data_IF_439700195927
#
_entry.id   IF_439700195927
#
_cell.length_a   1.000
_cell.length_b   1.000
_cell.length_c   1.000
_cell.angle_alpha   90.00
_cell.angle_beta   90.00
_cell.angle_gamma   90.00
#
_symmetry.space_group_name_H-M   'P 1'
#
loop_
_entity.id
_entity.type
_entity.pdbx_description
1 polymer ?
#
# COMPACT_ATOMS: atom_id res chain seq x y z
N UNK A 1 -25.94 -12.80 -5.27
CA UNK A 1 -26.06 -11.66 -5.93
C UNK A 1 -24.97 -11.98 -7.05
N UNK A 2 -25.23 -12.19 -8.56
CA UNK A 2 -23.94 -12.45 -9.50
C UNK A 2 -24.12 -10.64 -9.76
N UNK A 3 -23.17 -10.39 -9.44
CA UNK A 3 -22.91 -8.74 -9.96
C UNK A 3 -22.02 -8.55 -11.18
N UNK A 4 -23.45 -8.60 -12.41
CA UNK A 4 -22.73 -8.52 -13.83
C UNK A 4 -21.41 -7.65 -13.60
N UNK A 5 -20.31 -7.61 -13.91
CA UNK A 5 -19.63 -6.54 -14.05
C UNK A 5 -19.79 -5.89 -15.07
N UNK A 6 -20.46 -4.58 -15.21
CA UNK A 6 -20.78 -4.00 -16.44
C UNK A 6 -18.72 -3.86 -17.10
N UNK A 7 -18.63 -4.12 -18.21
CA UNK A 7 -17.37 -4.71 -18.80
C UNK A 7 -16.73 -3.07 -18.87
N UNK A 8 -16.60 -1.70 -18.32
CA UNK A 8 -16.09 -0.80 -18.31
C UNK A 8 -14.50 -1.16 -19.35
N UNK A 9 -14.58 -0.11 -20.22
CA UNK A 9 -13.33 0.14 -21.33
C UNK A 9 -12.08 0.26 -20.34
N UNK A 10 -11.03 -1.03 -20.20
CA UNK A 10 -9.77 -0.78 -19.31
C UNK A 10 -8.86 0.21 -19.53
N UNK A 11 -8.98 1.13 -20.54
CA UNK A 11 -8.10 2.59 -21.42
C UNK A 11 -8.66 3.11 -20.37
N UNK A 12 -10.22 3.24 -20.32
CA UNK A 12 -11.08 4.22 -19.60
C UNK A 12 -10.78 4.57 -17.84
N UNK A 13 -10.76 3.10 -17.87
CA UNK A 13 -10.52 2.58 -16.51
C UNK A 13 -9.27 3.53 -15.95
N UNK A 14 -8.23 2.77 -16.70
CA UNK A 14 -6.55 3.27 -16.17
C UNK A 14 -6.86 4.86 -16.65
N UNK A 15 -7.41 5.41 -17.06
CA UNK A 15 -7.03 7.01 -17.70
C UNK A 15 -7.43 7.65 -16.26
N UNK A 16 -8.94 6.99 -16.10
CA UNK A 16 -9.69 8.03 -14.81
C UNK A 16 -8.78 7.45 -13.61
N UNK A 17 -8.25 6.73 -13.58
CA UNK A 17 -7.24 6.12 -12.30
C UNK A 17 -6.15 6.99 -11.88
N UNK A 18 -5.71 7.64 -12.93
CA UNK A 18 -4.63 8.62 -13.10
C UNK A 18 -5.12 9.98 -12.04
N UNK A 19 -3.61 10.18 -11.55
CA UNK A 19 -3.88 11.70 -10.54
C UNK A 19 -3.58 12.37 -11.44
N UNK A 20 -4.01 13.92 -11.16
CA UNK A 20 -3.49 14.73 -11.52
C UNK A 20 -1.84 15.16 -11.99
N UNK A 21 -1.26 14.52 -11.16
CA UNK A 21 0.32 14.69 -11.41
C UNK A 21 0.80 13.91 -12.52
N UNK A 22 -0.04 12.39 -12.26
CA UNK A 22 0.15 11.28 -13.39
C UNK A 22 -0.21 11.91 -15.00
N UNK A 23 -1.24 12.58 -15.06
CA UNK A 23 -2.02 12.57 -16.02
C UNK A 23 -0.84 13.64 -16.40
N UNK A 24 -0.53 15.49 -16.08
CA UNK A 24 0.91 16.03 -16.45
C UNK A 24 1.52 15.40 -16.86
N UNK A 25 2.31 14.50 -16.23
CA UNK A 25 3.39 13.66 -16.24
C UNK A 25 3.48 12.83 -17.44
N UNK A 26 2.46 12.50 -18.23
CA UNK A 26 1.63 11.34 -19.18
C UNK A 26 2.08 12.49 -20.32
N UNK A 27 1.45 13.73 -20.13
CA UNK A 27 1.36 14.54 -21.36
C UNK A 27 2.87 15.01 -21.83
N UNK A 28 3.80 15.58 -20.61
CA UNK A 28 5.30 15.51 -21.32
C UNK A 28 5.84 14.25 -20.95
N UNK A 29 5.74 12.96 -20.77
CA UNK A 29 5.99 12.12 -21.50
C UNK A 29 6.35 11.84 -22.97
N UNK A 30 5.21 11.93 -23.37
CA UNK A 30 4.44 11.47 -25.21
C UNK A 30 5.24 12.94 -25.41
N UNK A 31 5.53 13.43 -25.42
CA UNK A 31 5.72 15.09 -26.63
C UNK A 31 7.10 14.76 -26.68
N UNK A 32 8.56 14.20 -25.64
CA UNK A 32 9.23 13.71 -25.78
C UNK A 32 9.49 12.62 -26.37
N UNK A 33 9.36 11.67 -26.78
CA UNK A 33 9.04 10.59 -26.87
C UNK A 33 8.57 9.96 -28.60
N UNK A 34 7.49 10.62 -29.04
CA UNK A 34 7.14 10.52 -30.11
C UNK A 34 7.32 11.16 -31.00
N UNK A 35 7.50 10.83 -32.62
CA UNK A 35 8.54 11.54 -33.54
C UNK A 35 6.82 11.47 -34.55
N UNK A 36 6.10 12.53 -35.44
CA UNK A 36 5.74 12.38 -37.04
C UNK A 36 4.23 12.07 -35.83
N UNK A 37 2.94 12.18 -37.23
CA UNK A 37 1.59 12.07 -36.84
C UNK A 37 0.76 11.99 -35.31
N UNK A 38 1.29 12.94 -34.63
CA UNK A 38 1.23 12.89 -33.36
C UNK A 38 0.11 13.00 -32.67
N UNK A 39 -1.34 13.57 -33.13
CA UNK A 39 -2.22 13.84 -32.39
C UNK A 39 -3.35 13.38 -31.92
N UNK A 40 -3.39 11.80 -32.90
CA UNK A 40 -4.69 11.41 -32.10
C UNK A 40 -4.82 10.47 -31.12
N UNK A 41 -3.84 9.84 -30.53
CA UNK A 41 -3.70 9.30 -28.98
C UNK A 41 -3.74 10.50 -27.78
N UNK A 42 -3.03 11.49 -28.28
CA UNK A 42 -2.89 12.56 -27.14
C UNK A 42 -4.47 13.06 -27.31
N UNK A 43 -5.37 13.57 -28.53
CA UNK A 43 -6.84 14.07 -28.46
C UNK A 43 -7.51 12.93 -28.15
N UNK A 44 -7.10 11.55 -27.81
CA UNK A 44 -7.62 10.38 -27.03
C UNK A 44 -7.73 10.81 -25.65
N UNK A 45 -6.55 10.54 -25.00
CA UNK A 45 -6.15 10.88 -23.55
C UNK A 45 -7.10 11.94 -23.03
N UNK A 46 -6.87 13.35 -23.77
CA UNK A 46 -7.74 14.08 -23.53
C UNK A 46 -8.98 13.97 -23.51
N UNK A 47 -10.13 13.33 -24.33
CA UNK A 47 -11.26 13.23 -24.32
C UNK A 47 -11.56 12.22 -23.31
N UNK A 48 -10.77 11.29 -23.03
CA UNK A 48 -10.91 10.18 -21.71
C UNK A 48 -11.14 10.61 -20.36
N UNK A 49 -10.11 11.49 -20.44
CA UNK A 49 -9.76 12.44 -18.88
C UNK A 49 -10.88 13.33 -18.65
N UNK A 50 -11.44 13.83 -19.96
CA UNK A 50 -12.61 14.80 -19.32
C UNK A 50 -14.02 14.15 -19.08
N UNK A 51 -13.85 12.77 -19.81
CA UNK A 51 -15.15 12.19 -20.02
C UNK A 51 -15.74 11.83 -18.49
N UNK A 52 -17.10 11.60 -18.13
CA UNK A 52 -17.36 11.13 -17.22
C UNK A 52 -18.13 9.36 -16.90
N UNK A 53 -18.55 9.32 -18.14
CA UNK A 53 -18.93 7.95 -18.63
C UNK A 53 -18.39 7.39 -20.05
N UNK A 54 -18.36 6.40 -19.63
CA UNK A 54 -17.59 5.49 -21.25
C UNK A 54 -18.77 5.71 -21.96
N UNK A 55 -18.43 6.07 -22.99
CA UNK A 55 -19.24 6.54 -24.75
C UNK A 55 -18.18 6.37 -25.62
N UNK A 56 -18.80 5.27 -27.01
CA UNK A 56 -17.61 5.06 -27.39
C UNK A 56 -18.18 5.96 -28.93
N UNK A 57 -19.13 6.42 -28.61
CA UNK A 57 -19.51 7.23 -30.06
C UNK A 57 -19.05 8.79 -29.69
N UNK A 58 -19.31 9.45 -28.19
CA UNK A 58 -18.76 10.54 -28.05
C UNK A 58 -17.01 10.66 -28.39
N UNK A 59 -16.15 9.40 -28.18
CA UNK A 59 -14.58 9.31 -28.13
C UNK A 59 -14.56 9.18 -30.03
N UNK A 60 -15.30 8.56 -30.79
CA UNK A 60 -15.47 8.85 -32.13
C UNK A 60 -16.08 10.20 -32.90
N UNK A 61 -16.67 11.07 -32.41
CA UNK A 61 -16.63 12.46 -32.43
C UNK A 61 -15.81 13.55 -32.11
N UNK A 62 -15.26 13.29 -31.19
CA UNK A 62 -14.13 14.27 -30.41
C UNK A 62 -12.60 14.04 -30.88
N UNK A 63 -12.21 13.13 -31.22
CA UNK A 63 -11.78 12.58 -32.90
C UNK A 63 -11.64 13.53 -34.08
N UNK A 64 -12.79 13.65 -34.59
CA UNK A 64 -13.25 14.27 -35.77
C UNK A 64 -12.84 13.66 -36.86
N UNK A 65 -13.13 11.83 -36.57
CA UNK A 65 -12.86 11.05 -38.17
C UNK A 65 -13.99 10.77 -38.26
N UNK A 66 -14.83 10.77 -39.58
CA UNK A 66 -15.74 10.13 -40.18
C UNK A 66 -15.11 8.46 -40.89
N UNK A 67 -14.10 8.66 -40.90
CA UNK A 67 -13.27 7.14 -41.36
C UNK A 67 -12.58 5.91 -40.57
N UNK A 68 -12.75 6.03 -39.13
CA UNK A 68 -11.32 5.68 -38.52
C UNK A 68 -11.96 4.18 -37.76
N UNK A 69 -13.06 3.50 -37.64
CA UNK A 69 -13.72 2.70 -37.14
C UNK A 69 -12.54 1.20 -36.91
N UNK A 70 -11.39 1.35 -38.27
CA UNK A 70 -10.58 0.29 -38.23
C UNK A 70 -9.70 0.42 -36.94
N UNK A 71 -9.34 1.19 -36.92
CA UNK A 71 -7.82 1.55 -36.17
C UNK A 71 -8.26 1.98 -34.77
N UNK A 72 -9.37 2.25 -34.14
CA UNK A 72 -9.53 3.04 -32.90
C UNK A 72 -9.17 1.65 -31.99
N UNK A 73 -9.47 0.07 -32.03
CA UNK A 73 -9.38 -0.41 -31.16
C UNK A 73 -7.50 -0.51 -31.00
N UNK A 74 -6.56 -0.26 -32.19
CA UNK A 74 -4.94 -0.05 -32.05
C UNK A 74 -5.20 1.14 -31.54
N UNK A 75 -5.41 2.54 -31.37
CA UNK A 75 -4.58 3.52 -31.16
C UNK A 75 -5.30 3.11 -29.31
N UNK A 76 -6.45 2.31 -29.32
CA UNK A 76 -6.69 2.48 -27.86
C UNK A 76 -5.64 1.97 -27.25
N UNK A 77 -5.12 0.70 -27.72
CA UNK A 77 -3.94 -0.13 -27.03
C UNK A 77 -2.72 0.09 -27.05
N UNK A 78 -2.13 0.99 -28.12
CA UNK A 78 -1.07 2.20 -28.01
C UNK A 78 -1.17 2.98 -26.76
N UNK A 79 -2.28 3.43 -26.60
CA UNK A 79 -2.47 4.55 -25.54
C UNK A 79 -2.23 4.00 -24.35
N UNK A 80 -3.37 3.15 -24.01
CA UNK A 80 -2.83 1.76 -23.20
C UNK A 80 -1.59 1.61 -22.47
N UNK A 81 -0.75 1.26 -23.71
CA UNK A 81 0.70 0.74 -23.20
C UNK A 81 1.77 1.96 -22.81
N UNK A 82 1.61 3.09 -23.82
CA UNK A 82 2.28 4.08 -23.57
C UNK A 82 1.69 4.67 -22.14
N UNK A 83 1.01 4.90 -21.53
CA UNK A 83 0.21 5.28 -20.41
C UNK A 83 1.37 4.62 -19.20
N UNK A 84 1.33 3.28 -19.69
CA UNK A 84 1.49 1.97 -18.79
C UNK A 84 3.23 2.21 -18.87
N UNK A 85 3.66 2.64 -20.03
CA UNK A 85 5.28 2.96 -19.84
C UNK A 85 5.41 4.14 -19.42
N UNK A 86 4.53 5.47 -19.77
CA UNK A 86 4.79 6.56 -18.53
C UNK A 86 5.06 6.41 -16.97
N UNK A 87 3.93 6.00 -16.75
CA UNK A 87 4.05 5.38 -15.56
C UNK A 87 5.04 4.21 -14.98
N UNK A 88 5.52 3.91 -15.60
CA UNK A 88 7.02 2.85 -15.22
C UNK A 88 7.62 4.01 -15.05
N UNK A 89 7.61 4.92 -16.07
CA UNK A 89 9.37 5.64 -15.65
C UNK A 89 8.55 6.24 -14.70
N UNK A 90 7.83 7.24 -14.41
CA UNK A 90 7.42 8.44 -13.03
C UNK A 90 7.93 7.22 -11.96
N UNK A 91 6.93 5.65 -11.38
CA UNK A 91 7.20 5.50 -10.01
C UNK A 91 8.56 4.93 -10.44
N UNK A 92 9.36 4.35 -10.96
CA UNK A 92 10.52 4.28 -11.14
C UNK A 92 11.84 5.00 -9.88
N UNK A 93 11.57 6.41 -9.98
CA UNK A 93 12.22 7.15 -9.31
C UNK A 93 11.77 7.20 -8.02
N UNK A 94 10.21 7.08 -8.18
CA UNK A 94 9.54 7.11 -6.27
C UNK A 94 9.81 6.51 -5.57
N UNK A 95 9.42 5.36 -5.86
CA UNK A 95 9.28 4.28 -5.12
C UNK A 95 10.52 3.46 -4.77
N UNK A 96 10.64 2.78 -3.59
CA UNK A 96 11.76 1.77 -2.89
C UNK A 96 11.85 1.12 -3.74
N UNK A 97 10.68 0.14 -4.11
CA UNK A 97 10.94 -1.11 -5.15
C UNK A 97 11.16 -0.93 -6.35
N UNK A 98 10.58 0.71 -6.73
CA UNK A 98 11.32 1.14 -7.96
C UNK A 98 12.52 1.38 -8.38
N UNK A 99 13.31 1.76 -7.55
CA UNK A 99 14.44 1.96 -7.38
C UNK A 99 15.51 1.07 -7.44
N UNK A 100 15.11 -0.03 -6.46
CA UNK A 100 15.87 -1.23 -6.23
C UNK A 100 15.73 -1.99 -7.48
N UNK A 101 14.61 -2.15 -7.87
CA UNK A 101 14.31 -2.97 -9.49
C UNK A 101 15.35 -2.36 -10.69
N UNK A 102 15.37 -0.30 -10.51
CA UNK A 102 16.49 0.06 -11.54
C UNK A 102 17.67 -0.25 -11.36
N UNK A 103 17.68 -0.76 -10.10
CA UNK A 103 19.27 -1.13 -9.91
C UNK A 103 19.68 -2.73 -10.16
N UNK A 104 19.04 -3.34 -10.22
CA UNK A 104 19.18 -4.73 -10.83
C UNK A 104 18.93 -4.35 -12.23
N UNK A 105 18.19 -3.69 -12.85
CA UNK A 105 18.52 -3.71 -14.04
C UNK A 105 19.65 -3.07 -14.58
N UNK A 106 20.08 -2.35 -13.88
CA UNK A 106 21.36 -1.14 -13.94
C UNK A 106 22.48 -2.50 -14.35
N UNK A 107 22.72 -3.09 -12.97
CA UNK A 107 23.41 -4.36 -12.35
C UNK A 107 23.88 -5.46 -13.44
N UNK A 108 22.23 -6.19 -13.90
CA UNK A 108 22.00 -6.92 -15.17
C UNK A 108 23.32 -6.26 -16.57
N UNK A 109 22.65 -5.05 -16.94
CA UNK A 109 23.12 -4.35 -18.18
C UNK A 109 24.68 -4.25 -17.30
N UNK A 110 25.23 -3.46 -16.96
CA UNK A 110 26.95 -3.96 -16.24
C UNK A 110 27.36 -5.22 -16.45
N UNK A 111 26.88 -6.40 -15.71
CA UNK A 111 27.33 -7.16 -15.86
C UNK A 111 27.71 -7.80 -16.88
N UNK A 112 26.59 -7.73 -17.89
CA UNK A 112 26.89 -8.19 -19.51
C UNK A 112 27.94 -7.79 -20.49
N UNK A 113 28.02 -6.49 -19.95
CA UNK A 113 29.47 -5.49 -20.32
C UNK A 113 30.78 -6.10 -19.54
N UNK A 114 30.82 -6.58 -18.74
CA UNK A 114 32.02 -6.88 -18.12
C UNK A 114 32.45 -5.78 -17.10
N UNK A 115 31.64 -4.75 -16.53
CA UNK A 115 31.18 -3.49 -15.69
C UNK A 115 31.54 -4.40 -14.04
N UNK A 116 32.14 -4.80 -13.80
CA UNK A 116 31.69 -5.75 -12.18
C UNK A 116 32.01 -4.68 -11.32
N UNK A 117 32.82 -3.94 -11.50
CA UNK A 117 32.96 -2.60 -10.36
C UNK A 117 32.20 -2.03 -10.23
N UNK A 118 31.38 -1.98 -11.40
CA UNK A 118 30.26 -0.79 -11.06
C UNK A 118 28.87 -1.53 -10.85
N UNK A 119 28.62 -2.83 -11.21
CA UNK A 119 28.11 -3.60 -10.62
C UNK A 119 28.53 -3.83 -9.00
N UNK A 120 29.10 -3.87 -8.61
CA UNK A 120 29.60 -3.45 -6.98
C UNK A 120 28.96 -2.39 -6.54
N UNK A 121 29.28 -1.44 -6.85
CA UNK A 121 29.27 -0.08 -6.33
C UNK A 121 27.39 0.56 -6.12
N UNK A 122 27.12 -0.03 -7.80
CA UNK A 122 25.41 -0.24 -7.56
C UNK A 122 24.72 -1.05 -5.98
N UNK A 123 25.13 -2.44 -6.13
CA UNK A 123 25.10 -2.94 -4.81
C UNK A 123 25.18 -2.61 -3.45
N UNK A 124 26.38 -1.86 -3.29
CA UNK A 124 26.72 -1.17 -2.28
C UNK A 124 25.97 -0.07 -1.96
N UNK A 125 25.14 0.73 -2.86
CA UNK A 125 24.31 1.27 -2.67
C UNK A 125 22.44 1.13 -2.03
N UNK A 126 22.53 -0.21 -3.06
CA UNK A 126 21.42 -0.90 -3.26
C UNK A 126 20.74 -1.52 -1.77
N UNK A 127 22.05 -2.27 -1.33
CA UNK A 127 21.93 -3.24 0.15
C UNK A 127 21.28 -1.99 1.35
N UNK A 128 22.14 -1.09 1.54
CA UNK A 128 21.70 -0.26 3.04
C UNK A 128 20.07 0.18 2.73
N UNK A 129 20.03 0.68 1.67
CA UNK A 129 18.42 1.09 1.48
C UNK A 129 17.46 -0.12 1.26
N UNK A 130 17.60 -1.49 1.08
CA UNK A 130 16.88 -2.67 1.31
C UNK A 130 16.29 -3.16 2.66
N UNK A 131 17.97 -2.98 3.27
CA UNK A 131 18.08 -3.21 5.14
C UNK A 131 17.02 -1.91 5.64
N UNK A 132 17.13 -0.56 5.21
CA UNK A 132 16.59 -0.17 6.10
C UNK A 132 15.00 -0.24 5.70
N UNK A 133 14.32 -0.03 4.40
CA UNK A 133 13.02 -0.43 4.27
C UNK A 133 12.18 -1.96 4.63
N UNK A 134 12.93 -2.73 5.34
CA UNK A 134 12.86 -4.60 5.61
C UNK A 134 12.01 -4.67 4.11
N UNK A 135 13.14 -4.97 3.07
CA UNK A 135 12.84 -5.36 1.78
C UNK A 135 13.30 -6.90 1.60
N UNK A 136 12.79 -7.79 2.42
CA UNK A 136 13.77 -9.46 2.56
C UNK A 136 14.18 -10.17 1.48
N UNK A 137 13.09 -9.85 0.10
CA UNK A 137 13.22 -10.36 -1.14
C UNK A 137 14.02 -9.68 -1.76
N UNK A 138 14.60 -8.33 -1.72
CA UNK A 138 15.34 -7.58 -2.58
C UNK A 138 16.82 -7.75 -1.88
N UNK A 139 17.26 -8.20 -0.75
CA UNK A 139 18.48 -8.12 0.16
C UNK A 139 18.88 -9.35 -0.58
N UNK A 140 17.97 -10.33 -0.50
CA UNK A 140 18.45 -11.85 -1.24
C UNK A 140 18.73 -11.38 -2.50
N UNK A 141 18.32 -11.06 -3.08
CA UNK A 141 18.53 -10.62 -4.91
C UNK A 141 20.01 -10.10 -4.68
N UNK A 142 20.43 -8.90 -3.53
CA UNK A 142 21.51 -7.89 -3.68
C UNK A 142 22.36 -9.35 -3.21
N UNK A 143 22.23 -10.52 -2.27
CA UNK A 143 23.30 -11.02 -1.76
C UNK A 143 23.60 -12.02 -3.07
N UNK A 144 22.34 -12.89 -3.66
CA UNK A 144 22.68 -13.25 -4.71
C UNK A 144 23.84 -12.87 -5.76
N UNK A 145 23.40 -11.40 -6.15
CA UNK A 145 24.58 -10.30 -7.16
C UNK A 145 25.54 -10.87 -6.72
N UNK A 146 26.05 -10.26 -5.46
CA UNK A 146 27.00 -9.76 -4.41
C UNK A 146 27.67 -11.27 -4.79
N UNK A 147 27.10 -12.28 -4.38
CA UNK A 147 28.19 -14.17 -4.75
C UNK A 147 28.57 -14.19 -5.87
N UNK A 148 27.33 -13.51 -6.92
CA UNK A 148 27.85 -14.16 -8.18
C UNK A 148 28.66 -12.67 -9.13
N UNK A 149 28.98 -12.07 -8.10
CA UNK A 149 30.39 -11.08 -8.96
C UNK A 149 31.93 -11.31 -8.14
N UNK A 150 31.63 -12.09 -6.84
CA UNK A 150 33.42 -12.73 -6.61
C UNK A 150 34.24 -13.38 -6.84
N UNK A 151 33.76 -14.66 -7.90
CA UNK A 151 34.61 -14.86 -8.96
C UNK A 151 35.22 -13.93 -9.71
N UNK A 152 34.59 -12.37 -10.09
CA UNK A 152 34.98 -11.53 -11.07
C UNK A 152 36.00 -10.32 -10.12
N UNK A 153 36.27 -10.25 -8.72
CA UNK A 153 36.47 -9.51 -8.52
C UNK A 153 37.78 -9.94 -8.29
N UNK A 154 39.00 -8.57 -9.01
CA UNK A 154 40.52 -8.71 -8.71
C UNK A 154 40.78 -9.51 -7.60
N UNK A 155 41.46 -10.36 -6.78
CA UNK A 155 42.20 -10.67 -5.93
C UNK A 155 41.48 -11.99 -5.05
N UNK A 156 42.94 -13.01 -4.93
CA UNK A 156 42.11 -14.14 -4.21
C UNK A 156 42.40 -14.12 -2.82
N UNK A 157 42.78 -13.69 -2.27
CA UNK A 157 43.57 -14.14 -0.90
C UNK A 157 42.04 -14.07 -0.06
N UNK A 158 40.90 -13.24 -0.15
CA UNK A 158 39.98 -13.35 1.08
C UNK A 158 38.62 -13.76 0.37
N UNK A 159 38.38 -14.48 -0.81
CA UNK A 159 37.06 -15.01 -1.11
C UNK A 159 36.27 -16.03 -0.44
N UNK A 160 37.42 -16.80 0.47
CA UNK A 160 36.13 -17.61 1.18
C UNK A 160 35.87 -17.33 2.17
N UNK A 161 36.34 -16.39 3.11
CA UNK A 161 35.81 -15.55 4.24
C UNK A 161 34.74 -14.56 3.52
N UNK A 162 34.46 -14.04 2.67
CA UNK A 162 34.04 -13.11 2.26
C UNK A 162 32.28 -14.26 1.65
N UNK A 163 32.86 -15.00 0.85
CA UNK A 163 31.49 -16.05 0.70
C UNK A 163 31.22 -16.94 2.24
N UNK A 164 31.89 -16.80 3.10
CA UNK A 164 30.95 -17.39 4.19
C UNK A 164 30.29 -16.05 4.99
N UNK A 165 30.83 -15.03 4.87
CA UNK A 165 30.28 -14.14 5.54
C UNK A 165 28.51 -14.21 4.99
N UNK A 166 28.81 -13.96 3.48
CA UNK A 166 27.41 -13.57 2.62
C UNK A 166 26.62 -15.12 2.99
N UNK A 167 27.27 -15.78 2.83
CA UNK A 167 26.05 -17.64 3.41
C UNK A 167 25.58 -17.53 4.80
N UNK A 168 25.99 -16.52 5.44
CA UNK A 168 25.23 -16.60 6.76
C UNK A 168 24.34 -15.76 6.51
N UNK A 169 24.74 -14.20 6.12
CA UNK A 169 23.60 -13.23 5.86
C UNK A 169 22.99 -13.69 5.15
N UNK A 170 23.12 -14.40 4.28
CA UNK A 170 21.83 -14.70 3.00
C UNK A 170 20.89 -15.91 3.91
N UNK A 171 21.55 -16.88 4.85
CA UNK A 171 20.71 -17.45 6.06
C UNK A 171 19.57 -16.91 6.71
N UNK A 172 20.37 -16.09 7.60
CA UNK A 172 19.22 -14.86 8.36
C UNK A 172 18.45 -14.53 7.98
N UNK A 173 18.58 -14.08 6.29
CA UNK A 173 17.78 -13.03 5.58
C UNK A 173 16.32 -14.37 5.07
N UNK A 174 16.80 -15.37 4.54
CA UNK A 174 16.00 -16.37 4.20
C UNK A 174 14.94 -16.77 5.82
N UNK A 175 15.86 -16.74 6.71
CA UNK A 175 15.27 -17.63 8.02
C UNK A 175 14.15 -16.36 8.47
N UNK A 176 14.15 -15.20 8.60
CA UNK A 176 13.35 -13.47 8.70
C UNK A 176 12.69 -13.87 7.96
N UNK A 177 12.61 -14.17 5.97
CA UNK A 177 11.01 -14.70 5.01
C UNK A 177 10.65 -15.31 5.29
N UNK A 178 10.85 -16.81 5.55
CA UNK A 178 10.41 -17.96 6.16
C UNK A 178 9.41 -17.35 7.19
N UNK A 179 9.62 -17.15 8.17
CA UNK A 179 9.37 -16.55 9.53
C UNK A 179 8.23 -15.32 9.05
N UNK A 180 8.54 -14.50 7.90
CA UNK A 180 7.01 -13.78 7.82
C UNK A 180 5.86 -14.07 7.13
N UNK A 181 6.58 -15.05 6.24
CA UNK A 181 5.69 -16.12 5.42
C UNK A 181 4.54 -17.18 6.73
N UNK A 182 5.39 -17.64 7.63
CA UNK A 182 4.91 -17.95 8.85
C UNK A 182 3.34 -17.38 9.30
N UNK A 183 3.92 -16.12 9.41
CA UNK A 183 2.97 -15.18 9.70
C UNK A 183 1.84 -14.60 8.90
N UNK A 184 2.00 -14.69 7.68
CA UNK A 184 1.04 -14.30 6.33
C UNK A 184 0.40 -14.91 6.70
N UNK A 185 0.65 -16.95 6.96
CA UNK A 185 -0.54 -18.04 6.38
C UNK A 185 -1.38 -17.49 7.43
N UNK A 186 -1.25 -17.37 8.95
CA UNK A 186 -1.94 -17.60 9.60
C UNK A 186 -2.95 -15.92 9.98
N UNK A 187 -2.37 -14.79 9.97
CA UNK A 187 -2.96 -13.55 10.05
C UNK A 187 -3.90 -13.56 8.61
N UNK A 188 -3.69 -14.86 7.32
CA UNK A 188 -4.91 -14.90 6.56
C UNK A 188 -6.05 -15.77 7.13
N UNK A 189 -5.62 -16.74 7.60
CA UNK A 189 -6.53 -17.53 8.61
C UNK A 189 -7.87 -16.98 9.74
N UNK A 190 -6.80 -15.67 10.11
CA UNK A 190 -7.31 -14.98 11.34
C UNK A 190 -8.57 -14.15 10.13
N UNK A 191 -7.98 -13.70 9.44
CA UNK A 191 -8.36 -12.42 8.10
C UNK A 191 -10.03 -13.29 7.61
N UNK A 192 -9.86 -14.53 7.02
CA UNK A 192 -10.92 -15.23 6.67
C UNK A 192 -12.06 -15.38 7.98
N UNK A 193 -11.41 -15.98 9.42
CA UNK A 193 -12.14 -15.97 10.46
C UNK A 193 -13.57 -15.01 10.64
N UNK A 194 -12.94 -13.59 10.89
CA UNK A 194 -13.43 -11.97 11.31
C UNK A 194 -14.51 -12.09 10.01
N UNK A 195 -13.92 -12.71 8.31
CA UNK A 195 -14.72 -12.29 7.51
C UNK A 195 -16.22 -12.79 8.01
N UNK A 196 -15.49 -14.74 8.48
CA UNK A 196 -17.12 -15.80 8.43
C UNK A 196 -17.92 -15.22 10.00
N UNK A 197 -16.87 -14.77 10.67
CA UNK A 197 -17.86 -14.20 11.85
C UNK A 197 -17.44 -13.24 12.24
N UNK A 198 -17.86 -12.25 12.35
CA UNK A 198 -17.74 -10.34 13.14
C UNK A 198 -16.97 -11.14 14.89
N UNK A 199 -18.36 -11.53 15.21
CA UNK A 199 -17.36 -11.89 16.44
C UNK A 199 -17.77 -13.12 16.61
N UNK A 200 -16.80 -14.16 17.82
CA UNK A 200 -16.85 -15.55 18.41
C UNK A 200 -18.19 -15.20 18.99
N UNK A 201 -19.57 -16.30 18.19
CA UNK A 201 -20.37 -16.92 18.75
C UNK A 201 -20.67 -17.95 19.81
N UNK A 202 -19.83 -18.80 19.70
CA UNK A 202 -19.85 -20.54 20.01
C UNK A 202 -18.60 -20.65 20.48
N UNK A 203 -18.31 -22.16 20.95
CA UNK A 203 -17.16 -21.89 21.53
C UNK A 203 -16.20 -23.30 20.50
N UNK A 204 -17.33 -23.18 19.33
CA UNK A 204 -16.35 -24.19 18.39
C UNK A 204 -15.20 -22.84 17.70
N UNK A 205 -15.55 -21.71 17.31
CA UNK A 205 -15.47 -20.50 16.94
C UNK A 205 -14.10 -20.28 18.03
N UNK A 206 -14.47 -20.18 19.50
CA UNK A 206 -13.50 -19.88 20.05
C UNK A 206 -12.02 -20.49 19.93
N UNK A 207 -11.99 -21.75 19.62
CA UNK A 207 -11.33 -22.80 19.72
C UNK A 207 -10.49 -22.83 18.15
N UNK A 208 -11.11 -22.30 17.16
CA UNK A 208 -10.74 -22.24 16.22
C UNK A 208 -9.24 -20.66 16.44
N UNK A 209 -9.44 -19.88 17.32
CA UNK A 209 -8.76 -18.88 17.15
C UNK A 209 -8.02 -19.21 18.22
N UNK A 210 -7.92 -19.85 19.20
CA UNK A 210 -7.15 -20.58 20.30
C UNK A 210 -6.00 -21.70 19.07
N UNK A 211 -6.09 -21.78 18.20
CA UNK A 211 -5.22 -23.01 17.81
C UNK A 211 -4.59 -22.14 16.92
N UNK A 212 -4.84 -21.16 16.35
CA UNK A 212 -3.67 -20.09 15.71
C UNK A 212 -2.91 -19.55 17.42
N UNK A 213 -3.47 -19.06 18.16
CA UNK A 213 -2.67 -18.67 19.21
C UNK A 213 -1.72 -18.78 19.77
N UNK A 214 -1.94 -20.16 19.84
CA UNK A 214 -1.32 -21.61 20.66
C UNK A 214 0.33 -21.83 19.66
N UNK A 215 0.03 -21.26 18.41
CA UNK A 215 1.45 -21.75 17.64
C UNK A 215 2.34 -21.28 17.91
N UNK A 216 3.52 -21.72 17.66
CA UNK A 216 4.42 -21.81 18.48
C UNK A 216 5.39 -20.12 18.50
N UNK A 217 5.00 -19.35 17.13
CA UNK A 217 5.35 -17.73 17.27
C UNK A 217 4.85 -17.31 17.61
N UNK A 218 3.44 -17.34 17.92
CA UNK A 218 2.44 -16.44 18.84
C UNK A 218 2.87 -16.69 19.79
N UNK A 219 3.59 -17.01 20.72
CA UNK A 219 3.86 -17.12 22.08
C UNK A 219 4.61 -15.87 22.80
N UNK A 220 5.79 -15.95 21.44
CA UNK A 220 6.57 -14.35 22.16
C UNK A 220 6.58 -13.86 21.26
N UNK A 221 6.68 -12.23 20.90
CA UNK A 221 7.38 -11.14 19.93
C UNK A 221 8.63 -11.18 19.51
N UNK A 222 9.53 -11.78 20.38
CA UNK A 222 11.22 -11.74 20.19
C UNK A 222 10.85 -13.03 18.80
N UNK A 223 9.91 -13.81 18.26
CA UNK A 223 9.74 -14.96 17.61
C UNK A 223 9.51 -14.01 16.02
N UNK A 224 8.56 -12.90 16.52
CA UNK A 224 8.58 -12.15 15.12
C UNK A 224 9.81 -11.33 14.53
N UNK A 225 10.67 -12.28 13.60
CA UNK A 225 11.98 -11.64 13.47
C UNK A 225 12.19 -10.55 11.94
N UNK A 226 11.31 -9.93 11.92
CA UNK A 226 11.01 -8.91 10.94
C UNK A 226 9.97 -7.66 11.19
N UNK A 227 10.20 -6.65 10.93
CA UNK A 227 9.52 -5.52 11.26
C UNK A 227 8.08 -5.74 10.81
N UNK A 228 7.89 -6.23 9.39
CA UNK A 228 6.30 -6.88 9.38
C UNK A 228 5.93 -7.68 10.29
N UNK A 229 6.66 -8.61 10.44
CA UNK A 229 6.32 -9.91 11.02
C UNK A 229 6.10 -9.74 12.55
N UNK A 230 6.58 -8.63 13.16
CA UNK A 230 5.95 -8.11 14.02
C UNK A 230 4.56 -7.11 14.05
N UNK A 231 4.07 -6.83 13.35
CA UNK A 231 3.15 -5.83 12.54
C UNK A 231 1.88 -6.54 12.82
N UNK A 232 2.27 -8.06 11.89
CA UNK A 232 1.16 -9.24 11.78
C UNK A 232 1.05 -9.57 13.23
N UNK A 233 2.16 -10.02 14.09
CA UNK A 233 1.81 -10.56 15.41
C UNK A 233 0.60 -9.80 15.94
N UNK A 234 0.81 -8.07 16.29
CA UNK A 234 -0.05 -7.69 16.71
C UNK A 234 -0.55 -7.32 16.44
N UNK A 235 -1.22 -6.64 15.10
CA UNK A 235 -2.10 -7.47 14.51
C UNK A 235 -2.98 -8.79 14.90
N UNK A 236 -2.68 -10.04 14.92
CA UNK A 236 -2.88 -11.37 15.14
C UNK A 236 -3.71 -11.42 16.67
N UNK A 237 -3.01 -10.95 17.39
CA UNK A 237 -3.68 -10.50 18.95
C UNK A 237 -4.36 -9.80 18.86
N UNK A 238 -4.41 -8.36 18.58
CA UNK A 238 -5.61 -7.34 19.16
C UNK A 238 -6.77 -7.90 18.15
N UNK A 239 -6.71 -8.67 17.20
CA UNK A 239 -7.94 -9.31 16.55
C UNK A 239 -8.75 -10.32 17.58
N UNK A 240 -7.73 -11.28 18.13
CA UNK A 240 -7.68 -12.26 19.07
C UNK A 240 -8.61 -11.58 20.27
N UNK A 241 -8.22 -10.73 21.09
CA UNK A 241 -8.46 -10.08 21.99
C UNK A 241 -9.75 -8.95 22.33
N UNK A 242 -9.83 -8.70 20.74
CA UNK A 242 -10.71 -7.82 20.35
C UNK A 242 -12.50 -8.57 20.16
N UNK A 243 -12.03 -9.59 19.66
CA UNK A 243 -13.27 -11.17 19.29
C UNK A 243 -13.74 -11.77 20.47
N UNK A 244 -12.63 -12.01 21.66
CA UNK A 244 -12.85 -11.99 22.44
C UNK A 244 -13.10 -11.59 23.48
N UNK A 245 -13.30 -10.22 23.72
CA UNK A 245 -13.36 -8.75 24.32
C UNK A 245 -13.01 -8.74 25.22
N UNK A 246 -11.79 -8.83 25.27
CA UNK A 246 -10.80 -8.66 26.49
C UNK A 246 -9.96 -6.84 25.72
N UNK A 247 -10.90 -6.33 26.07
CA UNK A 247 -10.43 -4.61 26.19
C UNK A 247 -9.43 -4.03 26.50
N UNK A 248 -8.37 -4.87 27.91
CA UNK A 248 -7.45 -4.01 28.04
C UNK A 248 -5.90 -4.44 27.50
N UNK A 249 -6.48 -5.76 26.81
CA UNK A 249 -5.33 -6.59 26.15
C UNK A 249 -5.05 -5.65 24.71
N UNK A 250 -6.77 -5.77 24.10
CA UNK A 250 -6.70 -5.06 22.37
C UNK A 250 -5.99 -3.89 22.70
N UNK A 251 -6.22 -2.88 23.62
CA UNK A 251 -5.78 -1.40 23.67
C UNK A 251 -4.16 -1.42 24.23
N UNK A 252 -3.60 -2.74 24.77
CA UNK A 252 -2.18 -2.76 24.90
C UNK A 252 -1.08 -2.93 23.72
N UNK A 253 -1.84 -4.20 22.81
CA UNK A 253 -1.71 -4.27 21.83
C UNK A 253 -1.74 -3.80 20.86
N UNK A 254 -2.83 -2.74 20.35
CA UNK A 254 -2.87 -1.38 19.91
C UNK A 254 -1.76 -0.34 19.75
N UNK A 255 -1.72 0.05 20.77
CA UNK A 255 -0.69 0.93 21.30
C UNK A 255 0.77 0.20 21.42
N UNK A 256 1.16 -0.26 21.58
CA UNK A 256 2.58 -0.74 21.45
C UNK A 256 2.69 -1.15 19.90
N UNK A 257 1.61 -1.30 18.81
CA UNK A 257 1.25 -1.54 17.46
C UNK A 257 2.00 0.06 16.84
N UNK A 258 1.38 0.78 17.33
CA UNK A 258 1.21 1.99 17.09
C UNK A 258 2.86 2.44 16.95
N UNK A 259 3.26 2.57 18.33
CA UNK A 259 4.24 3.06 18.57
C UNK A 259 5.38 2.21 17.86
N UNK A 260 5.29 0.67 17.41
CA UNK A 260 6.17 0.24 16.11
C UNK A 260 6.24 1.10 15.07
N UNK A 261 5.34 1.32 14.74
CA UNK A 261 4.92 1.77 13.42
C UNK A 261 5.22 3.32 13.61
N UNK A 262 5.05 4.27 14.27
CA UNK A 262 5.93 5.53 14.63
C UNK A 262 7.37 5.81 14.74
N UNK A 263 8.00 4.45 15.13
CA UNK A 263 9.23 4.30 15.02
C UNK A 263 10.00 4.08 14.09
N UNK A 264 9.44 3.98 12.97
CA UNK A 264 9.54 3.64 11.15
C UNK A 264 8.80 4.65 10.26
N UNK A 265 9.16 5.98 10.05
CA UNK A 265 8.47 6.66 9.46
C UNK A 265 8.93 6.83 7.71
N UNK A 266 10.19 6.15 7.74
CA UNK A 266 10.51 5.42 6.28
C UNK A 266 9.47 4.12 5.74
N UNK A 267 9.47 3.46 6.76
CA UNK A 267 8.49 2.73 6.51
C UNK A 267 7.09 2.73 5.84
N UNK A 268 6.34 3.84 6.67
CA UNK A 268 4.95 4.46 6.97
C UNK A 268 5.09 4.96 5.39
N UNK A 269 5.94 5.71 5.05
CA UNK A 269 6.39 6.51 3.77
C UNK A 269 6.35 5.52 2.63
N UNK A 270 6.99 4.78 2.58
CA UNK A 270 6.77 3.23 1.59
C UNK A 270 5.42 2.44 1.49
N UNK A 271 5.04 2.17 2.24
CA UNK A 271 3.02 1.81 2.33
C UNK A 271 2.23 2.52 3.08
N UNK A 272 2.02 4.00 2.87
CA UNK A 272 1.04 4.94 3.22
C UNK A 272 -0.50 4.35 3.79
N UNK A 273 -0.71 3.06 2.27
CA UNK A 273 -2.23 2.46 2.62
C UNK A 273 -2.09 1.99 3.62
N UNK A 274 -1.17 0.73 4.24
CA UNK A 274 -1.43 0.20 5.52
C UNK A 274 -1.71 0.99 6.62
N UNK A 275 -0.83 2.00 7.26
CA UNK A 275 -0.61 2.95 8.29
C UNK A 275 -1.70 3.68 7.97
N UNK A 276 -2.70 4.07 6.72
CA UNK A 276 -4.38 4.41 6.63
C UNK A 276 -4.76 2.95 7.62
N UNK A 277 -4.80 2.23 6.84
CA UNK A 277 -5.85 1.09 7.63
C UNK A 277 -5.42 0.79 9.23
N UNK A 278 -4.42 0.72 9.86
CA UNK A 278 -3.98 0.84 10.80
C UNK A 278 -4.85 1.89 11.68
N UNK A 279 -5.04 3.05 11.36
CA UNK A 279 -5.09 4.59 12.13
C UNK A 279 -6.75 3.72 12.02
N UNK A 280 -7.19 3.58 10.80
CA UNK A 280 -8.96 3.63 10.47
C UNK A 280 -9.46 2.26 11.94
N UNK A 281 -8.93 1.47 11.58
CA UNK A 281 -9.25 -0.14 13.11
C UNK A 281 -9.32 0.75 14.29
N UNK A 282 -7.78 1.95 14.50
CA UNK A 282 -7.89 1.69 15.64
C UNK A 282 -9.17 2.93 16.02
N UNK A 283 -9.30 4.06 15.10
CA UNK A 283 -10.61 4.63 15.10
C UNK A 283 -11.76 4.00 15.68
N UNK A 284 -11.90 2.93 14.83
CA UNK A 284 -13.09 1.92 15.30
C UNK A 284 -12.72 1.24 16.30
N UNK A 285 -11.50 1.15 16.85
CA UNK A 285 -11.65 0.54 18.46
C UNK A 285 -12.22 1.72 19.16
N UNK A 286 -12.38 2.87 18.80
CA UNK A 286 -12.11 4.39 19.93
C UNK A 286 -13.45 4.50 19.90
N UNK A 287 -14.38 4.32 18.97
CA UNK A 287 -15.71 4.38 19.05
C UNK A 287 -16.07 3.37 19.78
N UNK A 288 -16.14 2.00 19.65
CA UNK A 288 -16.90 0.64 19.97
C UNK A 288 -16.45 0.71 21.80
N UNK A 289 -15.08 1.00 21.91
CA UNK A 289 -14.92 0.39 23.59
C UNK A 289 -15.44 1.31 24.49
N UNK A 290 -15.58 2.61 24.23
CA UNK A 290 -16.35 3.44 25.26
C UNK A 290 -18.02 2.93 25.10
N UNK A 291 -18.62 2.05 24.61
CA UNK A 291 -19.83 1.56 24.62
C UNK A 291 -20.07 0.03 25.13
N UNK A 292 -18.67 -0.31 25.58
CA UNK A 292 -18.57 -1.88 26.19
C UNK A 292 -17.84 -1.75 27.88
N UNK A 293 -17.24 -0.43 28.18
CA UNK A 293 -17.39 -0.24 29.50
C UNK A 293 -17.49 1.38 30.19
N UNK A 294 -17.47 1.51 31.13
CA UNK A 294 -18.06 2.74 32.12
C UNK A 294 -16.54 3.61 32.12
N UNK A 295 -15.99 4.54 30.78
CA UNK A 295 -15.02 4.51 30.69
C UNK A 295 -15.56 6.79 30.90
N UNK A 296 -14.11 7.70 31.46
CA UNK A 296 -14.07 8.55 31.16
C UNK A 296 -14.55 9.05 29.90
N UNK A 297 -15.75 9.76 29.69
CA UNK A 297 -16.29 10.20 28.12
C UNK A 297 -15.71 11.13 27.45
N UNK A 298 -14.82 12.38 28.63
CA UNK A 298 -13.78 13.50 27.75
C UNK A 298 -12.40 12.77 27.75
N UNK A 299 -12.42 11.69 28.53
CA UNK A 299 -10.53 11.22 28.10
C UNK A 299 -10.51 10.42 26.71
N UNK A 300 -12.11 9.31 26.33
CA UNK A 300 -12.21 8.99 25.38
C UNK A 300 -12.77 10.06 23.78
N UNK A 301 -13.04 10.71 23.87
CA UNK A 301 -13.41 11.95 23.12
C UNK A 301 -11.89 12.77 23.16
N UNK A 302 -10.69 12.74 23.62
CA UNK A 302 -10.12 13.51 23.74
C UNK A 302 -9.09 12.44 22.47
N UNK A 303 -8.50 11.55 22.97
CA UNK A 303 -8.26 10.01 22.26
C UNK A 303 -8.59 10.51 21.07
N UNK A 304 -9.91 9.99 20.98
CA UNK A 304 -10.44 10.05 19.74
C UNK A 304 -10.22 11.00 18.26
N UNK A 305 -10.53 12.40 18.66
CA UNK A 305 -9.92 13.48 18.21
C UNK A 305 -8.75 13.69 17.97
N UNK A 306 -7.99 13.80 18.93
CA UNK A 306 -6.16 13.10 18.64
C UNK A 306 -6.10 12.53 17.69
N UNK A 307 -6.67 11.03 17.62
CA UNK A 307 -6.48 10.45 16.60
C UNK A 307 -6.93 10.71 15.01
N UNK A 308 -7.97 11.50 15.15
CA UNK A 308 -8.95 11.93 13.92
C UNK A 308 -7.73 12.98 13.21
N UNK A 309 -7.37 14.12 14.33
CA UNK A 309 -5.93 15.07 13.89
C UNK A 309 -5.06 14.47 13.27
N UNK A 310 -4.15 13.43 14.20
CA UNK A 310 -2.99 12.53 13.27
C UNK A 310 -3.24 12.48 11.97
N UNK A 311 -4.54 12.00 11.57
CA UNK A 311 -4.91 10.82 10.69
C UNK A 311 -4.91 11.96 9.37
N UNK A 312 -5.47 13.21 9.60
CA UNK A 312 -5.47 14.07 8.52
C UNK A 312 -4.56 14.57 8.60
N UNK A 313 -4.12 15.19 9.46
CA UNK A 313 -2.43 15.43 9.35
C UNK A 313 -1.43 14.63 8.30
N UNK A 314 -1.48 13.20 8.65
CA UNK A 314 -0.81 12.17 7.72
C UNK A 314 -1.20 12.64 6.21
N UNK A 315 -3.03 12.40 5.90
CA UNK A 315 -3.25 12.72 4.56
C UNK A 315 -2.98 14.08 3.91
N UNK A 316 -2.81 15.33 4.54
CA UNK A 316 -2.17 16.35 4.61
C UNK A 316 -1.00 16.04 3.20
N UNK A 317 -0.05 15.41 4.63
CA UNK A 317 1.29 15.43 3.80
C UNK A 317 1.32 14.61 2.38
N UNK A 318 0.33 13.89 1.95
CA UNK A 318 0.12 13.24 0.53
C UNK A 318 -0.21 13.92 -0.53
N UNK A 319 -1.00 15.09 0.00
CA UNK A 319 -1.76 16.11 -1.35
C UNK A 319 -0.45 16.32 -2.07
N UNK A 320 0.43 17.41 -1.31
CA UNK A 320 2.04 17.92 -2.18
C UNK A 320 2.34 17.06 -2.53
N UNK A 321 2.37 15.77 -2.60
CA UNK A 321 3.56 14.88 -3.44
C UNK A 321 3.12 14.02 -4.37
N UNK A 322 1.79 13.47 -4.70
CA UNK A 322 0.87 12.92 -5.56
C UNK A 322 -0.73 13.94 -5.68
N UNK A 323 -0.69 14.78 -5.46
CA UNK A 323 -2.15 15.70 -6.01
C UNK A 323 -3.63 14.98 -5.00
N UNK A 324 -4.56 15.09 -5.75
CA UNK A 324 -5.74 14.27 -4.59
C UNK A 324 -5.65 12.91 -5.11
N UNK A 325 -4.82 12.31 -3.70
CA UNK A 325 -4.72 11.26 -3.79
C UNK A 325 -5.82 10.04 -3.23
N UNK A 326 -6.02 8.73 -3.57
CA UNK A 326 -6.66 7.64 -3.30
C UNK A 326 -6.27 8.03 -1.43
N UNK A 327 -4.95 8.29 -1.17
CA UNK A 327 -4.74 8.27 0.20
C UNK A 327 -6.07 9.40 0.76
N UNK A 328 -5.99 10.72 0.43
CA UNK A 328 -6.92 12.03 1.19
C UNK A 328 -8.30 10.89 1.01
N UNK A 329 -8.50 10.58 -0.05
CA UNK A 329 -10.14 9.80 0.10
C UNK A 329 -10.57 8.63 1.31
N UNK A 330 -9.69 8.18 1.44
CA UNK A 330 -9.47 7.11 2.50
C UNK A 330 -9.05 7.93 3.91
N UNK A 331 -8.49 8.67 4.19
CA UNK A 331 -8.37 9.71 5.06
C UNK A 331 -9.71 10.34 5.38
N UNK A 332 -9.73 10.49 4.75
CA UNK A 332 -11.95 11.38 4.51
C UNK A 332 -12.64 10.65 5.02
N UNK A 333 -12.93 9.40 4.65
CA UNK A 333 -13.58 8.20 4.74
C UNK A 333 -13.64 7.76 5.72
N UNK A 334 -12.10 7.08 6.04
CA UNK A 334 -11.94 6.89 7.66
C UNK A 334 -12.61 7.99 8.66
N UNK A 335 -12.20 9.18 8.31
CA UNK A 335 -12.37 9.96 9.70
C UNK A 335 -13.64 10.35 9.97
N UNK A 336 -14.51 10.26 8.69
CA UNK A 336 -15.80 10.76 9.30
C UNK A 336 -16.37 9.53 9.31
N UNK A 337 -16.25 8.45 8.84
CA UNK A 337 -17.27 7.24 9.50
C UNK A 337 -17.19 7.26 10.16
N UNK A 338 -15.94 7.36 11.19
CA UNK A 338 -15.53 7.00 12.51
C UNK A 338 -16.09 8.42 13.22
N UNK A 339 -16.06 9.25 12.87
CA UNK A 339 -16.54 10.52 13.71
C UNK A 339 -18.14 10.59 13.77
N UNK A 340 -19.05 10.06 12.64
CA UNK A 340 -20.17 9.85 12.75
C UNK A 340 -20.77 9.05 13.79
N UNK A 341 -19.90 7.65 13.59
CA UNK A 341 -20.22 6.50 14.40
C UNK A 341 -19.90 7.07 15.77
N UNK A 342 -18.88 7.62 16.56
CA UNK A 342 -18.72 8.18 17.75
C UNK A 342 -19.28 9.57 18.19
N UNK A 343 -20.53 9.61 17.45
CA UNK A 343 -21.30 10.87 18.19
C UNK A 343 -22.62 9.61 18.08
N UNK A 344 -22.35 8.91 17.29
CA UNK A 344 -24.35 7.61 17.04
C UNK A 344 -23.95 6.98 18.59
N UNK A 345 -22.46 6.30 18.77
CA UNK A 345 -22.53 5.67 19.93
C UNK A 345 -22.33 6.51 21.22
N UNK A 346 -22.38 7.67 21.47
CA UNK A 346 -23.26 9.09 22.24
C UNK A 346 -24.39 9.22 22.54
N UNK A 347 -25.05 8.77 22.14
CA UNK A 347 -26.72 9.43 21.49
C UNK A 347 -26.53 10.71 21.10
N UNK A 348 -25.48 11.27 20.51
CA UNK A 348 -24.98 12.68 20.13
C UNK A 348 -25.99 12.84 18.47
N UNK A 349 -27.11 11.97 18.42
CA UNK A 349 -27.37 12.02 16.69
C UNK A 349 -27.94 13.65 16.42
N UNK A 350 -28.10 14.77 16.56
CA UNK A 350 -28.02 15.78 16.34
C UNK A 350 -26.59 16.06 15.52
N UNK A 351 -25.57 16.13 15.84
CA UNK A 351 -24.09 15.80 15.33
C UNK A 351 -24.09 15.13 14.25
N UNK A 352 -24.03 13.84 14.79
CA UNK A 352 -23.82 12.74 13.76
C UNK A 352 -24.77 12.97 12.30
N UNK A 353 -25.46 13.68 12.58
CA UNK A 353 -26.52 13.99 11.05
C UNK A 353 -25.68 15.29 10.44
N UNK A 354 -25.48 16.54 11.56
CA UNK A 354 -24.50 17.53 11.04
C UNK A 354 -23.33 17.41 10.08
N UNK A 355 -22.41 16.37 10.91
CA UNK A 355 -21.27 15.85 10.13
C UNK A 355 -21.83 15.27 8.60
N UNK A 356 -22.64 13.90 8.78
CA UNK A 356 -23.21 13.65 8.21
C UNK A 356 -23.38 14.93 6.53
N UNK A 357 -24.02 15.76 6.69
CA UNK A 357 -24.51 16.69 5.79
C UNK A 357 -23.26 17.09 5.37
N UNK A 358 -22.46 17.64 6.30
CA UNK A 358 -20.92 18.00 5.63
C UNK A 358 -20.31 17.13 4.45
N UNK A 359 -20.29 16.01 4.59
CA UNK A 359 -19.68 15.12 4.20
C UNK A 359 -20.36 14.96 2.65
N UNK A 360 -21.96 14.61 3.00
CA UNK A 360 -22.67 14.69 1.45
C UNK A 360 -22.11 15.70 0.39
N UNK A 361 -22.25 16.85 0.99
CA UNK A 361 -21.62 18.47 0.34
C UNK A 361 -20.04 17.89 -0.10
N UNK A 362 -19.31 17.20 0.50
CA UNK A 362 -17.78 17.29 0.20
C UNK A 362 -17.32 16.17 -0.77
N UNK A 363 -18.13 15.09 -0.81
CA UNK A 363 -18.87 13.97 -1.66
C UNK A 363 -19.15 14.28 -2.96
N UNK A 364 -19.45 15.43 -3.24
CA UNK A 364 -20.44 15.47 -4.53
C UNK A 364 -19.47 16.62 -4.95
N UNK A 365 -18.48 17.44 -4.15
CA UNK A 365 -17.60 18.56 -4.64
C UNK A 365 -15.93 17.26 -5.17
N UNK A 366 -15.95 16.04 -4.49
CA UNK A 366 -15.23 15.21 -4.86
C UNK A 366 -15.19 13.95 -6.26
N UNK A 367 -16.36 14.46 -6.52
CA UNK A 367 -17.04 13.20 -7.53
C UNK A 367 -17.01 14.02 -8.58
N UNK A 368 -16.85 15.42 -8.42
CA UNK A 368 -17.34 16.02 -9.82
C UNK A 368 -15.37 16.71 -10.06
N UNK A 369 -14.78 15.92 -9.56
CA UNK A 369 -13.37 16.28 -9.58
C UNK A 369 -12.60 15.26 -10.53
#
# INVERSE_FOLDING_TARGET
MNISKIKVDPLFELVKSLSIIEKDYFRKFVTLHIKGDKNNYVKLFDVLAVMESYEESAIKKGLGLKNFPKQLPRVKNYLYHQILKSLRTYHAEITIDGQLKNTFRDVEMLYSKGLYLECKEKLNIAKPLAYKYDKLTRIIEILEWEIKLIPKDIGFEDQANILKHLFEERKIILEKKFNLYKYELWFNKIYTLIKSNNKIRDIKQLQDWEEIMKQDIFQDESKALSFHAKIIYSYCWGAFYYSTGNRKMVMEVVERRHELLESRQDVIRDTPHQYINFLGNKLGLLVNLPTMQNTNIEEDKIRFFKMVKTMKKFGSLWRSVTGISEIEIRVFTNTTIHEIGFYISRGEFKKAVSVTRKTEKQMTNLSDK
#
